data_IF_117547397101
#
_entry.id   IF_117547397101
#
_cell.length_a   1.000
_cell.length_b   1.000
_cell.length_c   1.000
_cell.angle_alpha   90.00
_cell.angle_beta   90.00
_cell.angle_gamma   90.00
#
_symmetry.space_group_name_H-M   'P 1'
#
loop_
_entity.id
_entity.type
_entity.pdbx_description
1 polymer ?
#
# COMPACT_ATOMS: atom_id res chain seq x y z
N UNK A 1 15.73 13.98 -3.40
CA UNK A 1 16.83 14.19 -4.02
C UNK A 1 16.79 16.05 -3.16
N UNK A 2 18.14 16.44 -3.16
CA UNK A 2 18.56 17.43 -2.54
C UNK A 2 18.09 18.75 -3.23
N UNK A 3 17.33 20.03 -2.41
CA UNK A 3 16.91 21.04 -3.42
C UNK A 3 17.61 22.03 -2.06
N UNK A 4 17.85 23.48 -3.05
CA UNK A 4 18.28 24.84 -2.42
C UNK A 4 17.14 25.10 -1.47
N UNK A 5 17.77 26.28 -0.37
CA UNK A 5 16.52 27.31 0.34
C UNK A 5 15.98 27.99 -0.69
N UNK A 6 14.83 28.02 -1.06
CA UNK A 6 14.19 28.82 -2.22
C UNK A 6 13.73 27.88 -3.42
N UNK A 7 14.35 26.70 -3.70
CA UNK A 7 13.55 25.99 -4.55
C UNK A 7 12.31 25.15 -4.72
N UNK A 8 11.94 25.62 -3.86
CA UNK A 8 10.78 24.97 -3.23
C UNK A 8 10.70 23.38 -3.20
N UNK A 9 9.37 22.49 -3.45
CA UNK A 9 9.49 21.42 -4.17
C UNK A 9 9.08 20.84 -5.20
N UNK A 10 9.26 19.61 -5.64
CA UNK A 10 9.08 18.37 -6.48
C UNK A 10 8.53 17.29 -6.06
N UNK A 11 7.74 17.36 -5.32
CA UNK A 11 7.12 15.55 -5.23
C UNK A 11 7.36 14.25 -5.99
N UNK A 12 7.23 15.02 -8.05
CA UNK A 12 7.25 13.78 -8.33
C UNK A 12 8.53 13.16 -9.26
N UNK A 13 9.79 13.85 -8.14
CA UNK A 13 11.10 13.90 -8.18
C UNK A 13 11.22 12.99 -7.12
N UNK A 14 10.35 12.83 -6.15
CA UNK A 14 10.93 12.38 -4.61
C UNK A 14 10.50 10.42 -4.56
N UNK A 15 12.05 10.30 -4.11
CA UNK A 15 12.22 8.51 -4.11
C UNK A 15 11.98 7.95 -2.90
N UNK A 16 10.92 7.10 -2.76
CA UNK A 16 10.36 6.29 -1.96
C UNK A 16 11.93 5.72 -0.57
N UNK A 17 11.51 5.77 0.80
CA UNK A 17 12.81 5.10 1.30
C UNK A 17 12.51 3.73 1.72
N UNK A 18 13.60 2.81 1.78
CA UNK A 18 14.11 1.58 2.13
C UNK A 18 14.49 1.44 3.65
N UNK A 19 13.29 1.76 4.56
CA UNK A 19 14.00 1.77 5.87
C UNK A 19 15.22 0.39 6.31
N UNK A 20 15.27 -0.69 5.89
CA UNK A 20 15.80 -1.96 5.94
C UNK A 20 17.62 -1.38 5.34
N UNK A 21 17.22 -0.81 4.16
CA UNK A 21 18.57 -0.68 3.14
C UNK A 21 19.52 0.25 4.16
N UNK A 22 18.80 1.40 5.50
CA UNK A 22 19.98 2.48 6.02
C UNK A 22 20.66 1.82 6.91
N UNK A 23 21.66 0.45 7.18
CA UNK A 23 22.26 -0.02 8.24
C UNK A 23 23.35 0.40 8.43
N UNK A 24 22.84 1.65 9.69
CA UNK A 24 24.03 2.67 10.60
C UNK A 24 23.89 3.37 10.23
N UNK A 25 22.70 4.30 9.50
CA UNK A 25 22.26 5.71 9.38
C UNK A 25 20.87 6.11 9.08
N UNK A 26 20.20 7.14 9.09
CA UNK A 26 19.13 7.25 8.64
C UNK A 26 18.60 7.72 7.23
N UNK A 27 19.40 7.19 6.46
CA UNK A 27 19.46 7.67 5.13
C UNK A 27 20.60 8.47 4.74
N UNK A 28 21.58 8.63 5.30
CA UNK A 28 22.34 10.10 5.52
C UNK A 28 23.90 9.80 4.76
N UNK A 29 24.15 10.36 3.90
CA UNK A 29 25.36 10.66 3.31
C UNK A 29 25.45 9.45 2.39
N UNK A 30 26.71 8.76 2.19
CA UNK A 30 27.10 7.19 0.75
C UNK A 30 25.59 6.36 1.19
N UNK A 31 25.46 6.19 2.27
CA UNK A 31 24.16 5.38 2.37
C UNK A 31 22.66 5.55 2.27
N UNK A 32 22.48 6.94 2.10
CA UNK A 32 21.11 7.40 1.47
C UNK A 32 20.94 6.70 0.25
N UNK A 33 21.59 6.45 -1.01
CA UNK A 33 21.88 6.16 -2.06
C UNK A 33 21.07 4.79 -2.10
N UNK A 34 21.58 3.85 -1.07
CA UNK A 34 21.32 2.40 -1.05
C UNK A 34 19.88 2.64 -0.50
N UNK A 35 19.42 3.43 0.92
CA UNK A 35 17.91 3.37 1.03
C UNK A 35 16.70 4.19 -0.44
N UNK A 36 17.54 4.63 -1.20
CA UNK A 36 15.91 5.85 -1.98
C UNK A 36 15.83 4.90 -2.79
N UNK A 37 15.02 3.61 -2.69
CA UNK A 37 14.23 3.15 -3.66
C UNK A 37 12.99 2.40 -3.16
N UNK A 38 12.35 2.00 -3.63
CA UNK A 38 11.03 1.53 -3.59
C UNK A 38 11.07 -0.10 -2.72
N UNK A 39 10.43 -0.89 -1.75
CA UNK A 39 10.55 -1.98 -1.33
C UNK A 39 8.96 -2.28 -1.76
N UNK A 40 8.88 -3.40 -2.13
CA UNK A 40 8.06 -4.49 -2.45
C UNK A 40 8.07 -5.17 -1.59
N UNK A 41 6.67 -5.88 -0.23
CA UNK A 41 6.46 -6.78 0.33
C UNK A 41 5.23 -8.23 -0.15
N UNK A 42 5.48 -8.55 -0.52
CA UNK A 42 4.57 -9.82 -1.39
C UNK A 42 3.53 -10.50 -0.63
N UNK A 43 2.52 -10.41 -1.09
CA UNK A 43 1.32 -11.58 -0.25
C UNK A 43 1.72 -12.77 0.32
N UNK A 44 1.60 -13.01 1.66
CA UNK A 44 1.06 -14.40 1.22
C UNK A 44 0.77 -15.49 0.68
N UNK A 45 0.87 -16.33 -0.35
CA UNK A 45 0.43 -17.35 -1.18
C UNK A 45 -0.86 -18.10 -0.82
N UNK A 46 -1.08 -18.38 0.31
CA UNK A 46 -2.23 -19.32 0.90
C UNK A 46 -3.13 -18.33 1.65
N UNK A 47 -3.02 -17.01 1.94
CA UNK A 47 -4.22 -16.36 2.02
C UNK A 47 -4.61 -15.55 1.34
N UNK A 48 -3.41 -15.50 0.28
CA UNK A 48 -3.89 -14.81 -0.82
C UNK A 48 -5.17 -15.85 -1.94
N UNK A 49 -4.87 -17.12 -1.78
CA UNK A 49 -5.54 -18.05 -2.39
C UNK A 49 -7.07 -17.96 -1.93
N UNK A 50 -6.85 -18.10 -0.09
CA UNK A 50 -7.96 -17.63 0.53
C UNK A 50 -8.98 -16.42 0.23
N UNK A 51 -8.25 -15.43 0.12
CA UNK A 51 -9.23 -14.24 -0.54
C UNK A 51 -9.36 -14.12 -2.23
N UNK A 52 -8.63 -15.23 -3.46
CA UNK A 52 -9.67 -15.05 -3.98
C UNK A 52 -10.73 -16.15 -4.64
N UNK A 53 -10.67 -17.15 -3.28
CA UNK A 53 -11.85 -17.94 -3.30
C UNK A 53 -13.31 -17.53 -2.65
N UNK A 54 -13.38 -16.54 -2.33
CA UNK A 54 -14.18 -16.06 -1.51
C UNK A 54 -14.44 -14.77 -2.18
N UNK A 55 -13.90 -13.90 -3.51
CA UNK A 55 -13.99 -12.95 -3.79
C UNK A 55 -15.31 -12.84 -4.44
N UNK A 56 -16.05 -13.11 -5.23
CA UNK A 56 -17.34 -13.74 -5.60
C UNK A 56 -18.59 -13.41 -4.51
N UNK A 57 -18.31 -13.45 -3.75
CA UNK A 57 -18.63 -13.64 -2.21
C UNK A 57 -19.41 -11.82 -1.85
N UNK A 58 -17.94 -10.87 -2.18
CA UNK A 58 -18.36 -9.46 -2.26
C UNK A 58 -19.32 -8.64 -3.25
N UNK A 59 -20.23 -8.09 -2.52
CA UNK A 59 -21.49 -7.70 -3.59
C UNK A 59 -21.43 -6.52 -3.64
N UNK A 60 -20.64 -5.27 -2.71
CA UNK A 60 -20.54 -3.87 -2.80
C UNK A 60 -19.82 -3.58 -3.86
N UNK A 61 -18.98 -4.70 -4.94
CA UNK A 61 -18.09 -4.36 -6.18
C UNK A 61 -17.44 -4.87 -6.85
N UNK A 62 -15.97 -5.12 -6.95
CA UNK A 62 -15.26 -5.57 -7.43
C UNK A 62 -13.89 -6.07 -6.49
N UNK A 63 -13.64 -7.28 -6.38
CA UNK A 63 -12.31 -7.32 -5.65
C UNK A 63 -11.33 -7.56 -6.60
N UNK A 64 -10.36 -7.05 -6.64
CA UNK A 64 -8.94 -6.89 -7.45
C UNK A 64 -8.13 -7.19 -6.92
N UNK A 65 -6.82 -7.90 -7.59
CA UNK A 65 -5.19 -8.14 -6.72
C UNK A 65 -4.55 -7.07 -7.17
N UNK A 66 -3.45 -6.26 -6.56
CA UNK A 66 -2.88 -4.75 -6.97
C UNK A 66 -2.36 -4.50 -6.09
N UNK A 67 -1.23 -3.50 -6.16
CA UNK A 67 0.00 -3.37 -5.44
C UNK A 67 -1.19 -1.96 -4.17
N UNK A 68 -0.92 -2.21 -2.76
CA UNK A 68 -0.94 -1.29 -1.92
C UNK A 68 -0.05 0.00 -1.57
N UNK A 69 -0.12 1.13 -1.97
CA UNK A 69 1.02 1.77 -2.00
C UNK A 69 0.61 2.12 -0.24
N UNK A 70 1.50 2.60 0.72
CA UNK A 70 1.57 2.87 1.65
C UNK A 70 2.45 3.98 2.06
N UNK A 71 2.34 5.52 2.39
CA UNK A 71 3.18 6.74 2.70
C UNK A 71 2.21 7.47 3.45
N UNK A 72 2.93 7.92 4.23
CA UNK A 72 2.40 9.33 5.18
C UNK A 72 1.65 10.28 4.59
N UNK A 73 1.07 9.98 3.82
CA UNK A 73 0.39 11.37 2.96
C UNK A 73 -0.89 11.10 2.10
N UNK A 74 -1.87 11.56 2.41
CA UNK A 74 -2.87 11.27 1.44
C UNK A 74 -3.10 12.85 -0.06
N UNK A 75 -2.98 12.12 -0.62
CA UNK A 75 -2.51 13.16 -1.87
C UNK A 75 -4.27 13.41 -2.77
N UNK A 76 -4.06 14.75 -2.39
CA UNK A 76 -5.21 15.37 -3.24
C UNK A 76 -4.59 15.88 -4.24
N UNK A 77 -3.71 15.45 -5.07
CA UNK A 77 -2.91 16.33 -6.13
C UNK A 77 -3.14 14.84 -7.69
N UNK A 78 -3.84 15.33 -8.63
CA UNK A 78 -4.48 14.23 -9.42
C UNK A 78 -2.87 13.92 -9.93
N UNK A 79 -1.79 14.52 -10.36
CA UNK A 79 -0.91 14.28 -10.76
C UNK A 79 0.23 13.45 -10.13
N UNK A 80 0.12 14.22 -8.84
CA UNK A 80 0.39 13.13 -7.69
C UNK A 80 0.24 11.22 -8.03
N UNK A 81 -1.13 11.65 -8.16
CA UNK A 81 -2.10 10.08 -7.95
C UNK A 81 -1.49 9.55 -9.08
N UNK A 82 -1.68 9.90 -10.46
CA UNK A 82 -1.42 9.71 -11.68
C UNK A 82 0.49 8.92 -11.56
N UNK A 83 0.85 9.79 -11.59
CA UNK A 83 3.07 9.24 -10.93
C UNK A 83 2.66 8.49 -10.09
N UNK A 84 2.52 8.25 -9.13
CA UNK A 84 2.34 6.74 -8.27
C UNK A 84 1.82 5.66 -8.76
N UNK A 85 0.52 5.69 -9.62
CA UNK A 85 -0.26 4.53 -10.17
C UNK A 85 1.00 4.50 -11.59
N UNK A 86 1.48 5.19 -12.06
CA UNK A 86 2.19 4.99 -13.69
C UNK A 86 3.61 4.21 -13.19
N UNK A 87 4.58 4.75 -11.84
CA UNK A 87 5.76 4.61 -11.57
C UNK A 87 5.86 3.46 -10.96
N UNK A 88 4.61 3.28 -10.38
CA UNK A 88 5.15 1.70 -9.24
C UNK A 88 3.99 0.93 -9.19
N UNK A 89 3.08 0.53 -10.24
CA UNK A 89 1.57 0.01 -10.41
C UNK A 89 0.65 0.21 -9.48
N UNK A 90 0.59 1.22 -8.69
CA UNK A 90 -0.56 1.51 -7.31
C UNK A 90 -2.00 1.52 -7.70
N UNK A 91 -2.72 0.46 -7.25
CA UNK A 91 -4.15 -0.10 -7.32
C UNK A 91 -4.80 1.21 -6.41
N UNK A 92 -4.05 1.13 -5.52
CA UNK A 92 -4.99 2.22 -4.26
C UNK A 92 -3.78 2.90 -3.06
N UNK A 93 -3.69 4.42 -2.82
CA UNK A 93 -2.76 4.62 -1.77
C UNK A 93 -3.29 4.27 -0.58
N UNK A 94 -2.91 4.16 0.91
CA UNK A 94 -3.08 4.53 1.92
C UNK A 94 -1.90 4.46 2.96
N UNK A 95 -1.60 4.36 4.26
CA UNK A 95 -0.86 4.51 5.82
C UNK A 95 -0.32 3.56 6.29
N UNK A 96 -0.82 2.47 6.11
CA UNK A 96 -0.03 1.44 7.36
C UNK A 96 0.07 -0.03 7.05
N UNK A 97 0.00 -0.61 5.78
CA UNK A 97 -0.01 -1.89 4.81
C UNK A 97 1.41 -2.04 4.99
N UNK A 98 2.67 -1.34 4.16
CA UNK A 98 3.76 -1.74 3.85
C UNK A 98 4.29 -1.62 5.69
N UNK A 99 3.64 -1.07 6.48
CA UNK A 99 4.96 -0.73 7.87
C UNK A 99 4.51 -2.25 8.45
N UNK A 100 2.78 -2.53 8.80
CA UNK A 100 2.29 -3.70 8.82
C UNK A 100 3.28 -4.95 8.46
N UNK A 101 3.42 -4.89 6.84
CA UNK A 101 4.23 -6.39 6.29
C UNK A 101 5.62 -6.00 6.28
N UNK A 102 6.11 -4.98 6.67
CA UNK A 102 7.68 -4.78 7.04
C UNK A 102 8.22 -5.52 8.34
N UNK A 103 7.10 -5.35 9.37
CA UNK A 103 7.23 -5.92 10.42
C UNK A 103 6.90 -7.68 11.06
N UNK A 104 5.73 -7.95 9.79
CA UNK A 104 5.44 -9.35 9.68
C UNK A 104 6.36 -9.84 8.74
N UNK A 105 7.23 -9.49 7.55
CA UNK A 105 8.11 -9.62 6.86
C UNK A 105 9.61 -10.56 7.89
N UNK A 106 9.90 -9.01 8.88
CA UNK A 106 10.95 -9.19 9.64
C UNK A 106 10.82 -10.34 10.66
N UNK A 107 9.80 -10.53 10.78
CA UNK A 107 9.15 -11.90 11.86
C UNK A 107 9.22 -13.28 11.21
N UNK A 108 9.28 -13.14 9.46
CA UNK A 108 8.56 -14.17 9.02
C UNK A 108 7.38 -14.93 9.26
N UNK A 109 6.38 -14.01 9.51
CA UNK A 109 5.03 -13.77 9.20
C UNK A 109 4.29 -14.16 8.10
N UNK A 110 3.40 -14.51 7.90
CA UNK A 110 2.68 -14.47 6.63
C UNK A 110 1.70 -13.49 6.79
N UNK A 111 1.63 -12.67 5.59
CA UNK A 111 0.67 -10.74 5.66
C UNK A 111 0.01 -10.85 4.30
N UNK A 112 -0.96 -10.46 4.45
CA UNK A 112 -2.24 -9.94 3.50
C UNK A 112 -2.95 -8.98 3.56
N UNK A 113 -2.40 -7.69 3.22
CA UNK A 113 -2.97 -6.54 2.74
C UNK A 113 -4.36 -6.47 2.19
N UNK A 114 -5.73 -5.93 2.79
CA UNK A 114 -6.72 -6.51 2.16
C UNK A 114 -7.19 -4.93 2.68
N UNK A 115 -7.41 -3.90 1.24
CA UNK A 115 -8.46 -2.72 1.63
C UNK A 115 -9.30 -2.31 0.60
N UNK A 116 -10.13 -1.50 1.08
CA UNK A 116 -11.37 -1.12 -0.02
C UNK A 116 -11.60 0.14 -0.15
N UNK A 117 -11.33 0.71 -1.37
CA UNK A 117 -11.92 2.41 -1.54
C UNK A 117 -12.87 2.75 -1.04
N UNK A 118 -12.47 3.72 0.46
CA UNK A 118 -13.51 4.71 0.77
C UNK A 118 -13.95 5.73 0.51
N UNK A 119 -13.23 6.33 -0.72
CA UNK A 119 -13.06 7.25 -1.45
C UNK A 119 -12.05 7.05 -2.63
N UNK A 120 -12.45 8.40 -3.83
CA UNK A 120 -11.36 8.06 -5.09
C UNK A 120 -11.72 9.31 -5.62
N UNK A 121 -10.66 10.05 -5.87
CA UNK A 121 -10.37 11.77 -6.12
C UNK A 121 -10.49 11.16 -7.93
N UNK A 122 -10.11 10.20 -8.59
CA UNK A 122 -10.00 10.07 -9.51
C UNK A 122 -10.83 9.94 -10.46
N UNK A 123 -12.31 9.49 -9.99
CA UNK A 123 -13.61 9.17 -10.62
C UNK A 123 -14.68 10.51 -9.93
N UNK A 124 -14.09 10.91 -9.16
CA UNK A 124 -14.95 12.28 -8.11
C UNK A 124 -15.74 11.46 -7.42
N UNK A 125 -15.48 9.86 -7.03
CA UNK A 125 -16.06 9.14 -5.39
C UNK A 125 -15.59 9.93 -3.97
N UNK A 126 -16.57 10.25 -3.42
CA UNK A 126 -16.33 10.47 -2.20
C UNK A 126 -16.34 9.60 -1.10
N UNK A 127 -15.72 10.13 0.02
CA UNK A 127 -15.44 9.26 1.29
C UNK A 127 -16.93 8.20 1.69
N UNK A 128 -16.68 7.42 2.20
CA UNK A 128 -18.06 6.43 2.42
C UNK A 128 -17.93 5.67 3.37
N UNK A 129 -17.71 5.73 4.72
CA UNK A 129 -17.30 5.08 5.86
C UNK A 129 -18.03 4.10 5.67
N UNK A 130 -19.01 3.90 5.51
CA UNK A 130 -20.23 2.27 5.56
C UNK A 130 -18.95 1.13 4.94
N UNK A 131 -18.43 1.33 3.65
CA UNK A 131 -17.13 0.74 2.76
C UNK A 131 -16.68 -0.14 3.86
N UNK A 132 -16.15 0.47 5.04
CA UNK A 132 -15.01 -0.13 5.95
C UNK A 132 -15.82 -1.64 6.76
N UNK A 133 -17.38 -1.78 6.37
CA UNK A 133 -17.57 -2.76 7.32
C UNK A 133 -18.08 -3.71 6.00
N UNK A 134 -18.15 -3.50 4.89
CA UNK A 134 -17.86 -4.64 3.72
C UNK A 134 -16.76 -4.95 3.92
N UNK A 135 -15.82 -4.17 4.19
CA UNK A 135 -14.52 -4.56 3.81
C UNK A 135 -13.96 -5.31 5.04
N UNK A 136 -14.57 -5.16 6.71
CA UNK A 136 -14.69 -6.23 7.44
C UNK A 136 -15.53 -7.40 7.45
N UNK A 137 -16.09 -7.26 7.13
CA UNK A 137 -17.42 -8.44 6.34
C UNK A 137 -16.17 -9.43 5.64
N UNK A 138 -16.08 -8.62 4.68
CA UNK A 138 -14.84 -9.57 3.53
C UNK A 138 -13.83 -10.15 3.95
N UNK A 139 -12.98 -9.60 5.05
CA UNK A 139 -12.15 -9.96 5.62
C UNK A 139 -12.32 -11.57 6.35
N UNK A 140 -13.72 -11.54 7.25
CA UNK A 140 -14.20 -12.44 7.89
C UNK A 140 -14.31 -13.59 6.89
N UNK A 141 -15.01 -13.51 6.02
CA UNK A 141 -14.61 -15.14 4.99
C UNK A 141 -13.61 -14.91 4.32
N UNK A 142 -12.37 -14.09 4.30
CA UNK A 142 -11.28 -14.65 3.94
C UNK A 142 -10.39 -15.49 5.20
N UNK A 143 -10.81 -15.17 6.32
CA UNK A 143 -10.08 -15.62 7.30
C UNK A 143 -11.03 -17.74 7.63
N UNK A 144 -12.35 -17.14 7.42
CA UNK A 144 -13.28 -18.28 7.57
C UNK A 144 -12.67 -19.18 6.41
N UNK A 145 -12.30 -18.76 5.22
CA UNK A 145 -12.17 -19.69 4.13
C UNK A 145 -10.20 -20.38 4.14
N UNK A 146 -9.53 -19.38 5.05
CA UNK A 146 -7.96 -19.56 5.52
C UNK A 146 -8.58 -21.02 6.28
N UNK A 147 -8.87 -21.12 7.19
CA UNK A 147 -8.81 -21.88 8.58
C UNK A 147 -9.78 -23.10 8.21
N UNK A 148 -10.36 -23.38 7.13
CA UNK A 148 -11.05 -24.62 6.53
C UNK A 148 -10.00 -25.60 5.59
N UNK A 149 -8.52 -25.00 5.54
CA UNK A 149 -7.60 -26.03 4.97
C UNK A 149 -6.57 -26.25 5.96
#
# INVERSE_FOLDING_TARGET
>A
PFRDKGEGSAPLEWLPMDLLASDGSAGEGDSAKDAERIRYYVADAELLAAAHAVKGQYKRGKVVEGTIASGNFWNNELDRIAWLHTKFGTSTEEMETASAAQIAHSYGIPFLGIRVLSNNLTNGGHYDPSTATDCQTFVKQVIEQYIKH
#
